data_IF_988448064029
#
_entry.id   IF_988448064029
#
_cell.length_a   1.000
_cell.length_b   1.000
_cell.length_c   1.000
_cell.angle_alpha   90.00
_cell.angle_beta   90.00
_cell.angle_gamma   90.00
#
_symmetry.space_group_name_H-M   'P 1'
#
loop_
_entity.id
_entity.type
_entity.pdbx_description
1 polymer ?
#
# COMPACT_ATOMS: atom_id res chain seq x y z
N UNK A 1 -26.66 -8.75 3.04
CA UNK A 1 -25.46 -9.43 3.33
C UNK A 1 -24.57 -8.23 2.35
N UNK A 2 -23.58 -7.83 3.21
CA UNK A 2 -22.57 -6.52 2.91
C UNK A 2 -21.25 -7.38 2.58
N UNK A 3 -20.58 -7.51 1.26
CA UNK A 3 -19.80 -8.12 0.36
C UNK A 3 -18.54 -7.68 0.88
N UNK A 4 -17.30 -8.32 1.39
CA UNK A 4 -16.09 -7.69 1.99
C UNK A 4 -15.13 -8.66 1.12
N UNK A 5 -13.76 -7.94 0.76
CA UNK A 5 -13.24 -8.06 -0.02
C UNK A 5 -11.67 -7.59 0.57
N UNK A 6 -10.84 -8.90 0.55
CA UNK A 6 -9.66 -8.83 1.06
C UNK A 6 -8.66 -8.53 0.36
N UNK A 7 -7.26 -7.75 0.09
CA UNK A 7 -6.36 -7.68 -0.85
C UNK A 7 -5.29 -7.73 -0.10
N UNK A 8 -4.29 -8.65 -1.35
CA UNK A 8 -2.92 -8.37 -0.71
C UNK A 8 -2.10 -8.26 -2.26
N UNK A 9 -0.89 -8.70 -1.98
CA UNK A 9 0.00 -7.90 -2.89
C UNK A 9 -0.07 -8.36 -4.30
N UNK A 10 -0.57 -10.18 -4.48
CA UNK A 10 -0.96 -10.34 -5.78
C UNK A 10 -2.18 -9.04 -6.63
N UNK A 11 -2.59 -8.73 -5.89
CA UNK A 11 -4.01 -7.62 -6.30
C UNK A 11 -3.07 -6.93 -7.15
N UNK A 12 -1.96 -5.69 -6.23
CA UNK A 12 -1.10 -4.76 -6.83
C UNK A 12 -0.48 -5.11 -8.01
N UNK A 13 -0.33 -6.18 -8.28
CA UNK A 13 0.60 -6.83 -9.05
C UNK A 13 -0.06 -6.94 -10.09
N UNK A 14 -1.12 -7.47 -10.17
CA UNK A 14 -2.41 -7.60 -11.17
C UNK A 14 -3.12 -6.11 -11.74
N UNK A 15 -3.03 -5.04 -11.10
CA UNK A 15 -3.06 -3.53 -11.54
C UNK A 15 -1.64 -3.21 -12.05
N UNK A 16 -0.71 -3.13 -11.67
CA UNK A 16 0.43 -2.87 -12.76
C UNK A 16 1.37 -3.85 -12.21
N UNK A 17 2.63 -4.08 -13.15
CA UNK A 17 3.35 -5.39 -13.17
C UNK A 17 4.72 -4.45 -12.62
N UNK A 18 5.04 -3.00 -12.63
CA UNK A 18 5.92 -2.41 -11.92
C UNK A 18 5.98 -3.03 -10.32
N UNK A 19 4.35 -2.98 -10.23
CA UNK A 19 4.45 -3.56 -8.38
C UNK A 19 5.02 -4.95 -7.99
N UNK A 20 5.99 -4.98 -6.91
CA UNK A 20 6.58 -6.16 -6.41
C UNK A 20 6.17 -7.19 -5.75
N UNK A 21 6.02 -8.17 -6.26
CA UNK A 21 5.91 -9.44 -5.47
C UNK A 21 7.03 -9.54 -4.02
N UNK A 22 6.79 -10.35 -2.54
CA UNK A 22 7.90 -10.24 -1.91
C UNK A 22 9.29 -10.97 -2.15
N UNK A 23 8.80 -12.09 -3.00
CA UNK A 23 10.24 -12.79 -3.74
C UNK A 23 11.57 -11.32 -4.54
N UNK A 24 10.16 -10.56 -5.42
CA UNK A 24 11.54 -9.44 -6.20
C UNK A 24 11.64 -8.56 -5.29
N UNK A 25 10.57 -8.00 -4.34
CA UNK A 25 11.22 -7.15 -3.69
C UNK A 25 12.30 -7.67 -2.68
N UNK A 26 12.15 -8.63 -2.24
CA UNK A 26 13.48 -9.28 -1.66
C UNK A 26 15.01 -9.07 -2.60
N UNK A 27 14.92 -9.72 -3.63
CA UNK A 27 15.79 -9.62 -4.36
C UNK A 27 16.52 -7.98 -4.85
N UNK A 28 15.42 -6.91 -4.88
CA UNK A 28 15.75 -5.70 -5.21
C UNK A 28 16.52 -4.83 -3.75
N UNK A 29 16.02 -5.60 -2.50
CA UNK A 29 16.56 -5.24 -1.02
C UNK A 29 17.82 -5.93 -0.93
N UNK A 30 18.25 -6.77 -1.18
CA UNK A 30 19.78 -7.48 -1.05
C UNK A 30 20.59 -6.64 -2.19
N UNK A 31 20.32 -6.10 -3.26
CA UNK A 31 21.27 -5.90 -4.31
C UNK A 31 21.64 -4.16 -3.70
N UNK A 32 20.01 -3.35 -2.77
CA UNK A 32 20.37 -2.22 -2.71
C UNK A 32 21.16 -1.98 -0.76
N UNK A 33 21.34 -3.19 -0.05
CA UNK A 33 22.62 -3.44 1.44
C UNK A 33 23.77 -3.45 0.98
N UNK A 34 24.71 -2.89 1.60
CA UNK A 34 25.95 -3.66 1.14
C UNK A 34 26.36 -3.33 2.42
N UNK A 35 27.11 -4.79 2.79
CA UNK A 35 27.22 -5.22 4.31
C UNK A 35 26.62 -5.56 5.11
N UNK A 36 25.85 -6.36 4.69
CA UNK A 36 25.01 -7.51 5.58
C UNK A 36 25.94 -8.80 6.21
N UNK A 37 25.07 -8.57 7.75
CA UNK A 37 25.90 -9.32 8.66
C UNK A 37 25.88 -10.77 7.71
N UNK A 38 27.12 -11.82 7.99
CA UNK A 38 26.81 -13.04 8.12
C UNK A 38 25.57 -13.79 8.56
N UNK A 39 25.14 -13.49 9.79
CA UNK A 39 23.84 -14.33 10.35
C UNK A 39 22.90 -14.13 9.45
N UNK A 40 22.86 -13.04 8.48
CA UNK A 40 21.89 -12.71 7.29
C UNK A 40 21.99 -13.70 6.13
N UNK A 41 23.09 -14.01 5.67
CA UNK A 41 22.95 -14.72 4.36
C UNK A 41 23.41 -15.91 4.73
N UNK A 42 23.24 -16.31 6.06
CA UNK A 42 22.77 -17.83 6.34
C UNK A 42 21.32 -18.39 5.86
N UNK A 43 20.13 -17.21 6.28
CA UNK A 43 19.23 -16.96 5.93
C UNK A 43 18.59 -17.04 5.07
N UNK A 44 19.75 -16.96 3.87
CA UNK A 44 19.20 -16.94 2.52
C UNK A 44 18.38 -15.59 1.81
N UNK A 45 17.65 -15.69 0.90
CA UNK A 45 17.02 -14.12 0.07
C UNK A 45 15.59 -14.02 0.72
N UNK A 46 15.09 -14.03 2.16
CA UNK A 46 13.89 -13.67 2.28
C UNK A 46 14.15 -12.45 3.44
N UNK A 47 13.44 -11.53 2.74
CA UNK A 47 13.43 -10.19 3.68
C UNK A 47 12.41 -10.51 4.68
N UNK A 48 10.97 -11.53 5.02
CA UNK A 48 10.68 -11.67 6.30
C UNK A 48 11.18 -12.44 7.14
N UNK A 49 12.15 -13.24 6.93
CA UNK A 49 12.79 -14.36 7.65
C UNK A 49 14.16 -13.29 8.67
N UNK A 50 14.58 -12.55 7.45
CA UNK A 50 15.59 -11.14 7.76
C UNK A 50 14.67 -10.45 9.23
N UNK A 51 13.37 -9.85 8.91
CA UNK A 51 12.81 -8.49 9.36
C UNK A 51 12.54 -9.65 11.00
N UNK A 52 12.17 -10.79 10.45
CA UNK A 52 11.57 -11.84 11.83
C UNK A 52 12.97 -11.90 12.79
N UNK A 53 13.72 -12.10 11.96
CA UNK A 53 14.81 -12.45 13.03
C UNK A 53 15.63 -11.01 13.65
N UNK A 54 15.58 -10.19 12.84
CA UNK A 54 16.39 -8.49 13.29
C UNK A 54 15.40 -8.16 14.07
N UNK A 55 14.35 -8.18 14.14
CA UNK A 55 13.31 -7.15 15.45
C UNK A 55 13.06 -7.89 16.75
N UNK A 56 13.53 -8.92 16.26
CA UNK A 56 13.10 -9.61 17.80
C UNK A 56 14.81 -10.09 18.96
N UNK A 57 14.19 -9.39 20.36
CA UNK A 57 15.78 -10.21 21.00
C UNK A 57 15.73 -11.52 21.39
N UNK A 58 17.16 -11.85 20.90
CA UNK A 58 17.74 -13.40 21.35
C UNK A 58 18.63 -13.50 22.59
N UNK A 59 17.85 -14.19 23.21
CA UNK A 59 18.45 -14.37 24.48
C UNK A 59 20.45 -14.67 24.33
N UNK A 60 20.98 -15.42 24.02
CA UNK A 60 21.93 -15.67 23.51
C UNK A 60 22.93 -14.40 23.20
N UNK A 61 22.45 -13.58 22.58
CA UNK A 61 23.32 -12.28 22.22
C UNK A 61 23.55 -11.30 23.32
N UNK A 62 24.54 -10.08 23.61
CA UNK A 62 24.69 -9.17 24.18
C UNK A 62 23.35 -8.00 23.77
N UNK A 63 23.05 -7.02 24.86
CA UNK A 63 22.08 -6.08 24.07
C UNK A 63 22.32 -5.09 22.98
N UNK A 64 23.74 -5.07 23.33
CA UNK A 64 24.25 -4.05 21.99
C UNK A 64 24.26 -4.77 20.85
N UNK A 65 24.31 -5.78 20.67
CA UNK A 65 24.01 -6.85 19.40
C UNK A 65 22.57 -6.98 19.01
N UNK A 66 21.48 -7.13 19.80
CA UNK A 66 20.34 -6.95 19.89
C UNK A 66 19.62 -5.18 19.19
N UNK A 67 20.21 -4.24 20.07
CA UNK A 67 20.04 -3.11 19.51
C UNK A 67 20.63 -2.79 18.30
N UNK A 68 21.78 -3.23 17.27
CA UNK A 68 22.33 -3.52 16.34
C UNK A 68 21.29 -4.10 15.09
N UNK A 69 20.74 -5.11 15.73
CA UNK A 69 19.75 -6.09 15.06
C UNK A 69 18.47 -5.10 14.56
N UNK A 70 18.11 -4.91 15.84
CA UNK A 70 17.04 -3.88 15.58
C UNK A 70 17.33 -2.86 14.69
N UNK A 71 18.73 -2.11 15.29
CA UNK A 71 18.96 -0.60 14.06
C UNK A 71 19.14 -1.25 12.43
N UNK A 72 19.55 -2.24 12.60
CA UNK A 72 19.53 -3.03 10.78
C UNK A 72 18.14 -3.26 10.70
N UNK A 73 17.41 -3.73 11.03
CA UNK A 73 15.96 -3.96 10.88
C UNK A 73 14.84 -2.55 9.86
N UNK A 74 15.52 -1.50 10.87
CA UNK A 74 14.51 -0.35 10.28
C UNK A 74 15.07 0.56 9.55
N UNK A 75 16.32 0.04 9.11
CA UNK A 75 17.40 0.41 7.73
C UNK A 75 16.54 -0.39 6.74
N UNK A 76 16.28 -1.78 6.49
CA UNK A 76 15.82 -2.51 6.34
C UNK A 76 14.25 -2.57 5.40
N UNK A 77 13.71 -1.56 6.49
CA UNK A 77 12.53 -1.30 6.35
C UNK A 77 12.73 0.00 5.53
N UNK A 78 13.38 0.54 6.15
CA UNK A 78 13.26 1.70 4.80
C UNK A 78 13.84 1.77 3.81
N UNK A 79 14.59 0.68 3.71
CA UNK A 79 14.52 0.21 1.93
C UNK A 79 13.49 -0.10 1.15
N UNK A 80 13.08 -0.98 2.35
CA UNK A 80 12.08 -1.54 1.56
C UNK A 80 10.81 -0.65 1.31
N UNK A 81 10.58 0.18 2.06
CA UNK A 81 9.80 1.41 1.68
C UNK A 81 10.11 2.84 0.70
N UNK A 82 11.09 2.75 0.31
CA UNK A 82 11.74 3.73 -0.98
C UNK A 82 11.22 2.61 -2.08
N UNK A 83 11.90 1.06 -1.92
CA UNK A 83 11.50 0.46 -2.99
C UNK A 83 9.85 0.42 -3.54
N UNK A 84 8.79 0.04 -2.34
CA UNK A 84 7.81 0.14 -3.08
C UNK A 84 7.42 1.48 -3.34
N UNK A 85 8.12 2.50 -2.86
CA UNK A 85 7.63 4.41 -3.43
C UNK A 85 7.87 4.34 -4.71
N UNK A 86 9.16 4.25 -5.09
CA UNK A 86 9.46 3.78 -6.34
C UNK A 86 8.92 3.35 -7.39
N UNK A 87 8.42 2.17 -7.29
CA UNK A 87 7.20 0.98 -7.88
C UNK A 87 5.79 1.64 -8.11
N UNK A 88 5.10 2.41 -6.89
CA UNK A 88 3.85 2.91 -7.14
C UNK A 88 3.96 4.04 -8.20
N UNK A 89 5.30 5.09 -7.89
CA UNK A 89 5.37 5.68 -8.58
C UNK A 89 5.12 5.61 -10.37
N UNK A 90 5.91 4.65 -10.78
CA UNK A 90 6.38 3.89 -11.77
C UNK A 90 4.48 3.47 -12.27
N UNK A 91 3.90 2.67 -11.17
CA UNK A 91 2.84 1.36 -12.03
C UNK A 91 1.30 3.26 -11.65
N UNK A 92 1.66 4.33 -10.81
CA UNK A 92 0.62 5.51 -11.49
C UNK A 92 1.68 6.60 -12.46
N UNK A 93 2.23 5.93 -13.34
CA UNK A 93 2.29 6.99 -14.70
C UNK A 93 1.88 6.26 -15.76
N UNK A 94 1.78 4.59 -15.39
CA UNK A 94 0.82 3.84 -16.04
C UNK A 94 -0.95 4.36 -16.57
N UNK A 95 -1.35 4.04 -17.37
CA UNK A 95 -2.51 4.16 -17.59
C UNK A 95 -3.26 3.27 -16.50
N UNK A 96 -4.01 4.10 -15.58
CA UNK A 96 -5.56 2.52 -14.85
C UNK A 96 -6.11 1.90 -15.38
N UNK A 97 -5.89 0.94 -15.34
CA UNK A 97 -6.62 -0.47 -15.82
C UNK A 97 -8.17 -0.26 -15.68
N UNK A 98 -9.28 0.03 -16.88
CA UNK A 98 -10.04 0.10 -17.11
C UNK A 98 -11.20 -0.78 -15.92
N UNK A 99 -10.87 -2.17 -15.78
CA UNK A 99 -11.75 -3.37 -15.39
C UNK A 99 -11.09 -2.32 -13.59
N UNK A 100 -10.35 -1.85 -12.54
CA UNK A 100 -9.88 -1.09 -11.88
C UNK A 100 -11.14 -0.32 -11.24
N UNK A 101 -11.40 0.63 -12.65
CA UNK A 101 -12.44 1.71 -12.20
C UNK A 101 -13.39 1.41 -12.74
N UNK A 102 -14.05 -0.09 -13.36
CA UNK A 102 -15.13 -0.60 -13.18
C UNK A 102 -15.59 -1.26 -11.97
N UNK A 103 -14.17 -1.92 -11.39
CA UNK A 103 -14.25 -2.67 -10.15
C UNK A 103 -14.64 -1.95 -8.37
N UNK A 104 -13.99 -0.61 -8.63
CA UNK A 104 -14.16 0.33 -7.53
C UNK A 104 -15.58 1.10 -7.35
N UNK A 105 -15.69 1.40 -8.38
CA UNK A 105 -17.65 1.37 -8.99
C UNK A 105 -18.17 0.39 -8.33
N UNK A 106 -17.80 -0.54 -8.38
CA UNK A 106 -18.79 -1.40 -7.78
C UNK A 106 -18.95 -1.92 -6.63
N UNK A 107 -17.59 -1.50 -5.96
CA UNK A 107 -17.28 -1.47 -4.36
C UNK A 107 -18.32 -0.64 -4.38
N UNK A 108 -18.28 1.01 -4.48
CA UNK A 108 -18.53 1.94 -4.28
C UNK A 108 -19.87 2.04 -4.23
N UNK A 109 -21.05 1.12 -5.31
CA UNK A 109 -22.49 1.44 -5.39
C UNK A 109 -22.89 0.48 -4.43
N UNK A 110 -22.14 -0.57 -4.02
CA UNK A 110 -22.62 -1.79 -3.59
C UNK A 110 -22.01 -1.58 -1.82
N UNK A 111 -21.22 -0.27 -1.53
CA UNK A 111 -20.83 0.08 0.19
C UNK A 111 -20.23 -1.06 0.04
N UNK A 112 -19.53 -2.09 -0.69
CA UNK A 112 -18.51 -3.37 -0.03
C UNK A 112 -17.47 -2.21 0.87
N UNK A 113 -17.07 -3.44 2.25
CA UNK A 113 -16.19 -3.50 2.33
C UNK A 113 -15.19 -3.63 1.95
N UNK A 114 -13.64 -2.97 1.98
CA UNK A 114 -12.05 -3.48 0.98
C UNK A 114 -11.01 -3.20 2.27
N UNK A 115 -10.46 -4.53 2.51
CA UNK A 115 -9.42 -4.74 3.14
C UNK A 115 -8.21 -4.87 2.62
N UNK A 116 -7.16 -4.06 2.68
CA UNK A 116 -6.04 -3.84 2.00
C UNK A 116 -4.57 -4.25 3.25
N UNK A 117 -3.92 -5.05 2.83
CA UNK A 117 -2.81 -5.63 3.52
C UNK A 117 -1.59 -5.45 2.83
N UNK A 118 -2.23 -4.01 1.91
CA UNK A 118 -1.11 -3.81 1.04
C UNK A 118 -0.71 -1.86 1.20
N UNK A 119 0.65 -1.81 1.38
CA UNK A 119 0.98 -0.59 1.58
C UNK A 119 0.73 0.94 0.53
N UNK A 120 0.43 0.02 -1.25
CA UNK A 120 0.16 1.46 -2.06
C UNK A 120 -1.22 1.81 -1.63
N UNK A 121 -1.43 2.75 -2.39
CA UNK A 121 -2.59 3.49 -2.39
C UNK A 121 -3.38 3.38 -3.78
N UNK A 122 -2.46 2.37 -5.06
CA UNK A 122 -3.11 2.28 -6.35
C UNK A 122 -4.86 2.12 -6.29
N UNK A 123 -5.74 1.91 -5.12
CA UNK A 123 -6.78 1.13 -5.33
C UNK A 123 -7.86 2.96 -4.99
N UNK A 124 -7.16 3.72 -3.95
CA UNK A 124 -7.84 4.57 -3.51
C UNK A 124 -7.46 5.86 -4.71
N UNK A 125 -6.68 5.42 -5.11
CA UNK A 125 -5.86 6.56 -6.57
C UNK A 125 -7.02 5.52 -7.76
N UNK A 126 -7.47 5.23 -7.91
CA UNK A 126 -8.50 4.72 -8.63
C UNK A 126 -9.84 4.74 -8.21
N UNK A 127 -10.48 4.83 -7.28
CA UNK A 127 -11.34 5.41 -6.89
C UNK A 127 -11.62 7.14 -7.24
N UNK A 128 -10.85 7.91 -6.73
CA UNK A 128 -10.43 9.16 -6.85
C UNK A 128 -10.54 9.76 -8.30
N UNK A 129 -9.97 9.07 -9.04
CA UNK A 129 -9.91 8.99 -10.62
C UNK A 129 -11.29 9.14 -11.36
N UNK A 130 -12.05 7.73 -10.88
CA UNK A 130 -13.52 7.40 -11.56
C UNK A 130 -14.55 8.94 -10.69
N UNK A 131 -13.87 9.98 -9.55
CA UNK A 131 -14.64 10.21 -9.07
C UNK A 131 -14.61 11.75 -10.08
N UNK A 132 -13.61 11.92 -10.21
CA UNK A 132 -13.08 13.44 -11.45
C UNK A 132 -14.15 12.94 -12.96
N UNK A 133 -14.04 11.53 -13.20
CA UNK A 133 -14.39 11.34 -14.49
C UNK A 133 -15.94 11.74 -14.53
N UNK A 134 -16.52 11.03 -13.40
CA UNK A 134 -18.09 10.90 -13.26
C UNK A 134 -18.52 12.85 -12.77
N UNK A 135 -17.60 12.98 -12.02
CA UNK A 135 -18.06 15.43 -12.10
C UNK A 135 -17.54 15.73 -13.72
N UNK A 136 -16.71 15.18 -14.30
CA UNK A 136 -16.73 15.88 -15.39
C UNK A 136 -17.54 15.42 -16.81
N UNK A 137 -18.20 14.15 -16.80
CA UNK A 137 -19.25 13.55 -17.50
C UNK A 137 -20.68 14.49 -17.33
N UNK A 138 -20.87 14.51 -15.74
CA UNK A 138 -21.88 15.44 -15.74
C UNK A 138 -21.62 16.95 -15.55
N UNK A 139 -20.84 17.67 -15.72
CA UNK A 139 -20.14 19.05 -16.18
C UNK A 139 -20.46 19.19 -17.46
N UNK A 140 -20.73 18.35 -18.66
CA UNK A 140 -20.70 18.33 -20.14
C UNK A 140 -22.39 18.35 -20.52
N UNK A 141 -23.28 17.53 -19.24
CA UNK A 141 -24.54 17.91 -19.40
C UNK A 141 -25.16 18.81 -18.96
N UNK A 142 -25.07 19.79 -17.82
CA UNK A 142 -24.76 21.34 -17.29
C UNK A 142 -25.22 21.99 -18.12
N UNK A 143 -24.90 21.94 -19.70
CA UNK A 143 -25.18 22.91 -20.20
C UNK A 143 -26.61 23.07 -20.70
N UNK A 144 -27.40 22.02 -20.28
CA UNK A 144 -28.92 21.98 -21.02
C UNK A 144 -29.87 21.63 -19.93
N UNK A 145 -30.63 22.36 -19.11
CA UNK A 145 -31.61 22.43 -18.04
C UNK A 145 -31.16 22.43 -16.81
N UNK A 146 -31.08 23.72 -16.34
CA UNK A 146 -31.53 23.58 -14.40
C UNK A 146 -32.73 23.03 -14.05
N UNK A 147 -32.72 22.48 -13.04
CA UNK A 147 -33.99 22.46 -11.72
C UNK A 147 -33.33 21.58 -10.85
N UNK A 148 -34.07 21.88 -9.71
CA UNK A 148 -33.43 21.59 -8.25
C UNK A 148 -33.82 20.82 -7.49
N UNK A 149 -33.20 20.39 -6.14
CA UNK A 149 -32.88 19.44 -5.88
C UNK A 149 -31.93 18.30 -5.29
N UNK A 150 -31.12 17.86 -4.70
CA UNK A 150 -30.75 17.33 -3.60
C UNK A 150 -29.34 17.58 -3.19
N UNK A 151 -29.54 18.46 -1.75
CA UNK A 151 -28.06 18.16 -1.49
C UNK A 151 -27.91 17.50 -0.77
N UNK A 152 -27.41 15.94 -0.66
CA UNK A 152 -27.01 14.95 0.14
C UNK A 152 -25.68 15.58 -0.03
N UNK A 153 -25.02 15.68 1.66
CA UNK A 153 -23.71 15.76 2.03
C UNK A 153 -23.20 14.62 1.58
N UNK A 154 -22.04 14.49 1.05
CA UNK A 154 -21.08 13.62 0.77
C UNK A 154 -20.15 13.25 2.10
N UNK A 155 -20.74 12.48 3.01
CA UNK A 155 -19.98 12.15 4.27
C UNK A 155 -19.01 10.72 4.03
N UNK A 156 -18.11 10.76 3.57
CA UNK A 156 -16.90 9.67 3.80
C UNK A 156 -16.81 9.18 4.77
N UNK A 157 -17.18 8.02 5.36
CA UNK A 157 -16.75 7.23 6.48
C UNK A 157 -14.86 7.78 6.68
N UNK A 158 -14.80 8.77 7.43
CA UNK A 158 -13.53 9.13 7.76
C UNK A 158 -12.45 8.02 8.49
N UNK A 159 -12.28 7.08 7.96
CA UNK A 159 -11.69 5.76 8.95
C UNK A 159 -11.09 5.18 8.25
N UNK A 160 -10.14 5.65 7.10
CA UNK A 160 -9.42 5.05 6.49
C UNK A 160 -7.84 5.74 6.45
N UNK A 161 -8.21 7.40 6.09
CA UNK A 161 -7.38 8.23 6.41
C UNK A 161 -6.23 8.99 7.35
N UNK A 162 -7.28 8.51 8.31
CA UNK A 162 -6.51 9.46 9.85
C UNK A 162 -5.25 8.95 10.21
N UNK A 163 -5.01 7.34 9.44
CA UNK A 163 -3.54 6.71 9.54
C UNK A 163 -2.24 7.48 9.23
N UNK A 164 -2.64 7.95 7.93
CA UNK A 164 -1.37 8.62 7.46
C UNK A 164 -0.67 9.99 7.41
N UNK A 165 -1.73 10.73 8.70
CA UNK A 165 -1.12 11.99 9.08
C UNK A 165 -0.78 12.10 10.55
N UNK A 166 -0.54 11.44 11.08
CA UNK A 166 0.07 11.43 12.91
C UNK A 166 1.24 10.14 13.22
N UNK A 167 2.68 10.94 12.70
CA UNK A 167 3.67 9.72 13.17
C UNK A 167 3.97 9.48 14.66
N UNK A 168 3.35 9.80 15.45
CA UNK A 168 2.98 9.50 16.76
C UNK A 168 2.52 8.55 17.36
N UNK A 169 1.87 7.73 16.73
CA UNK A 169 0.79 6.57 16.79
C UNK A 169 1.42 5.16 15.84
N UNK A 170 2.42 4.80 15.85
CA UNK A 170 3.15 3.88 15.60
C UNK A 170 3.76 3.05 17.15
N UNK A 171 2.27 2.47 17.48
CA UNK A 171 2.02 1.90 19.38
C UNK A 171 3.01 0.39 18.59
N UNK A 172 4.13 -0.31 19.25
CA UNK A 172 4.68 -1.79 18.63
C UNK A 172 3.88 -2.26 19.90
N UNK A 173 3.40 -3.25 19.73
CA UNK A 173 3.06 -4.39 20.11
C UNK A 173 3.57 -5.17 19.99
#
# INVERSE_FOLDING_TARGET
MSDVFLLGAGFSKAVSDDMPLLKELSSQIRGRLSNLPESLLTLGDNIEIWLSYLSQPHPWLRESENLRNRALSLEITEEIKKVLDEKEQLAVLDECPSWLLTLTQHWHKNQAAVISLNYDTLVERAAVNNMDKIKAGSKRQDTSNRSANDRKSWVFPARVIEAYLDPSLVVLT
#
